data_IF_788545326356
#
_entry.id   IF_788545326356
#
_cell.length_a   1.000
_cell.length_b   1.000
_cell.length_c   1.000
_cell.angle_alpha   90.00
_cell.angle_beta   90.00
_cell.angle_gamma   90.00
#
_symmetry.space_group_name_H-M   'P 1'
#
loop_
_entity.id
_entity.type
_entity.pdbx_description
1 polymer ?
#
# COMPACT_ATOMS: atom_id res chain seq x y z
N UNK A 1 -19.41 0.64 6.51
CA UNK A 1 -18.56 2.27 6.08
C UNK A 1 -18.37 2.58 8.10
N UNK A 2 -17.17 2.73 8.16
CA UNK A 2 -16.91 3.46 9.09
C UNK A 2 -16.79 2.28 10.56
N UNK A 3 -16.69 0.92 9.87
CA UNK A 3 -16.76 -0.33 10.92
C UNK A 3 -15.39 -0.49 11.00
N UNK A 4 -15.04 -1.10 12.43
CA UNK A 4 -13.94 -2.39 12.15
C UNK A 4 -14.30 -3.85 12.57
N UNK A 5 -13.17 -4.44 12.54
CA UNK A 5 -13.49 -6.07 12.46
C UNK A 5 -12.00 -6.22 13.55
N UNK A 6 -12.22 -6.70 14.74
CA UNK A 6 -11.28 -7.28 15.47
C UNK A 6 -10.91 -8.71 14.66
N UNK A 7 -9.09 -8.74 13.99
CA UNK A 7 -8.82 -9.77 13.18
C UNK A 7 -7.70 -10.40 14.27
N UNK A 8 -7.49 -9.86 15.40
CA UNK A 8 -6.01 -10.37 16.48
C UNK A 8 -6.60 -9.35 17.54
N UNK A 9 -5.41 -10.26 18.26
CA UNK A 9 -5.74 -8.91 20.01
C UNK A 9 -5.00 -7.95 19.70
N UNK A 10 -5.71 -6.61 19.90
CA UNK A 10 -5.15 -5.65 19.38
C UNK A 10 -5.02 -4.66 18.34
N UNK A 11 -5.82 -5.44 16.89
CA UNK A 11 -5.55 -5.61 15.52
C UNK A 11 -7.10 -5.12 15.02
N UNK A 12 -7.10 -3.81 14.56
CA UNK A 12 -8.13 -3.58 14.29
C UNK A 12 -8.08 -3.89 12.25
N UNK A 13 -9.13 -4.59 11.72
CA UNK A 13 -9.64 -4.37 10.12
C UNK A 13 -10.47 -3.83 9.75
N UNK A 14 -10.03 -2.74 9.10
CA UNK A 14 -11.13 -1.79 8.31
C UNK A 14 -11.11 -1.65 6.62
N UNK A 15 -12.09 -1.23 6.06
CA UNK A 15 -11.77 -1.43 4.48
C UNK A 15 -12.53 0.23 4.23
N UNK A 16 -11.65 0.82 3.27
CA UNK A 16 -11.96 2.04 2.72
C UNK A 16 -12.36 1.48 1.21
N UNK A 17 -13.47 2.79 0.56
CA UNK A 17 -14.00 2.43 -0.72
C UNK A 17 -12.81 2.78 -1.85
N UNK A 18 -12.51 2.04 -3.02
CA UNK A 18 -12.00 2.51 -4.29
C UNK A 18 -13.17 2.87 -5.10
N UNK A 19 -12.95 4.00 -6.05
CA UNK A 19 -13.67 4.02 -7.61
C UNK A 19 -13.04 2.81 -8.74
N UNK A 20 -12.87 1.87 -8.68
CA UNK A 20 -12.62 1.39 -9.52
C UNK A 20 -13.54 -0.54 -9.31
N UNK A 21 -13.06 -1.22 -10.45
CA UNK A 21 -13.89 -2.39 -10.15
C UNK A 21 -12.84 -2.95 -8.89
N UNK A 22 -11.54 -2.95 -8.72
CA UNK A 22 -11.33 -3.16 -6.93
C UNK A 22 -11.84 -2.46 -6.03
N UNK A 23 -12.87 -2.93 -5.91
CA UNK A 23 -13.78 -1.47 -4.85
C UNK A 23 -13.39 -1.53 -3.33
N UNK A 24 -12.57 -1.99 -2.77
CA UNK A 24 -12.11 -1.65 -1.47
C UNK A 24 -10.25 -1.54 -1.52
N UNK A 25 -9.97 -0.89 -0.57
CA UNK A 25 -8.63 -1.43 -0.05
C UNK A 25 -8.68 -1.57 1.50
N UNK A 26 -7.84 -2.64 2.30
CA UNK A 26 -7.77 -2.79 3.72
C UNK A 26 -7.36 -1.96 4.05
N UNK A 27 -7.11 -1.71 5.69
CA UNK A 27 -6.28 -0.76 6.03
C UNK A 27 -6.44 -1.36 7.84
N UNK A 28 -5.24 -1.28 8.63
CA UNK A 28 -5.17 -1.85 9.71
C UNK A 28 -4.76 -1.12 10.83
N UNK A 29 -5.48 -0.94 12.03
CA UNK A 29 -5.06 -0.07 13.28
C UNK A 29 -4.61 -0.68 14.26
N UNK A 30 -2.91 -0.75 14.67
CA UNK A 30 -2.83 -1.73 16.08
C UNK A 30 -2.29 -0.55 17.07
N UNK A 31 -2.93 -1.45 18.11
CA UNK A 31 -2.81 -0.67 19.21
C UNK A 31 -1.55 -0.72 19.81
N UNK A 32 -0.70 0.64 20.00
CA UNK A 32 0.70 0.68 20.57
C UNK A 32 0.22 1.46 22.38
N UNK A 33 -0.66 0.95 22.78
CA UNK A 33 -1.14 1.58 23.99
C UNK A 33 -2.00 3.38 24.14
N UNK A 34 -0.96 4.03 24.01
CA UNK A 34 -1.36 5.47 24.07
C UNK A 34 -1.86 6.16 22.84
N UNK A 35 -1.81 5.47 21.66
CA UNK A 35 -1.60 5.65 20.37
C UNK A 35 -2.21 4.51 19.69
N UNK A 36 -2.90 4.79 18.33
CA UNK A 36 -3.15 4.08 17.12
C UNK A 36 -1.46 3.81 16.34
N UNK A 37 -1.01 2.89 15.95
CA UNK A 37 -0.43 2.69 14.60
C UNK A 37 -1.52 2.35 13.45
N UNK A 38 -1.49 2.86 12.28
CA UNK A 38 -2.32 2.77 11.43
C UNK A 38 -1.62 2.06 9.95
N UNK A 39 -2.04 0.97 9.56
CA UNK A 39 -1.13 0.55 8.43
C UNK A 39 -1.99 0.79 7.00
N UNK A 40 -1.44 1.95 6.05
CA UNK A 40 -2.13 2.35 4.74
C UNK A 40 -2.75 3.12 4.96
N UNK A 41 -3.66 3.92 4.16
CA UNK A 41 -4.93 4.82 4.46
C UNK A 41 -6.06 5.36 3.41
N UNK A 42 -5.57 4.41 2.42
CA UNK A 42 -6.74 4.70 1.16
C UNK A 42 -6.50 5.97 0.34
N UNK A 43 -7.01 6.13 -0.62
CA UNK A 43 -7.02 7.19 -1.53
C UNK A 43 -7.48 8.76 -0.59
N UNK A 44 -7.31 9.59 -0.85
CA UNK A 44 -8.01 11.43 -0.45
C UNK A 44 -8.83 11.34 -1.58
N UNK A 45 -10.11 10.96 -0.94
CA UNK A 45 -11.35 11.74 -1.26
C UNK A 45 -12.08 11.95 -0.06
N UNK A 46 -13.30 12.44 -0.88
CA UNK A 46 -13.56 13.53 0.42
C UNK A 46 -14.76 12.07 1.54
N UNK A 47 -15.27 11.04 0.69
CA UNK A 47 -15.82 10.04 0.94
C UNK A 47 -14.89 9.04 2.25
N UNK A 48 -13.59 9.01 1.52
CA UNK A 48 -12.62 8.33 2.36
C UNK A 48 -12.31 9.09 3.77
N UNK A 49 -12.27 10.41 3.75
CA UNK A 49 -12.09 11.56 4.96
C UNK A 49 -13.11 11.36 5.90
N UNK A 50 -14.14 11.35 5.16
CA UNK A 50 -15.75 11.25 6.42
C UNK A 50 -15.90 9.58 6.74
N UNK A 51 -14.72 8.66 6.24
CA UNK A 51 -15.22 7.64 6.95
C UNK A 51 -13.86 6.79 8.17
N UNK A 52 -12.64 7.60 7.78
CA UNK A 52 -12.00 8.24 8.60
C UNK A 52 -11.96 8.96 9.69
N UNK A 53 -13.19 9.92 9.75
CA UNK A 53 -13.43 10.78 11.01
C UNK A 53 -14.55 10.27 11.73
N UNK A 54 -15.32 9.19 10.66
CA UNK A 54 -16.15 8.16 11.91
C UNK A 54 -15.14 7.24 12.47
N UNK A 55 -14.24 6.38 11.68
CA UNK A 55 -13.66 5.60 12.66
C UNK A 55 -12.71 6.15 13.59
N UNK A 56 -12.27 7.03 13.52
CA UNK A 56 -11.39 8.10 15.10
C UNK A 56 -12.51 8.48 15.98
N UNK A 57 -13.72 8.68 15.87
CA UNK A 57 -14.33 9.11 16.85
C UNK A 57 -15.41 7.69 17.54
N UNK A 58 -15.30 6.70 16.68
CA UNK A 58 -15.80 5.53 16.93
C UNK A 58 -14.70 4.18 16.87
N UNK A 59 -14.29 3.02 16.45
CA UNK A 59 -13.68 2.00 16.45
C UNK A 59 -12.43 2.95 17.28
N UNK A 60 -11.59 4.10 16.91
CA UNK A 60 -10.34 4.54 17.21
C UNK A 60 -10.19 5.67 18.47
N UNK A 61 -11.37 5.53 18.91
CA UNK A 61 -11.80 6.58 19.70
C UNK A 61 -10.88 6.69 21.28
N UNK A 62 -10.41 7.88 21.45
CA UNK A 62 -10.16 7.71 23.03
C UNK A 62 -8.22 8.38 22.93
N UNK A 63 -7.75 7.20 22.01
CA UNK A 63 -6.38 7.20 21.41
C UNK A 63 -6.21 8.25 20.13
N UNK A 64 -4.85 8.80 19.77
CA UNK A 64 -4.49 9.48 18.74
C UNK A 64 -4.44 8.07 17.89
N UNK A 65 -4.06 8.73 16.10
CA UNK A 65 -3.35 7.65 15.84
C UNK A 65 -1.86 8.82 15.45
N UNK A 66 -0.85 8.07 16.21
CA UNK A 66 0.63 8.56 16.95
C UNK A 66 1.70 8.28 14.70
N UNK A 67 1.12 7.49 14.77
CA UNK A 67 1.99 6.73 13.38
C UNK A 67 1.40 6.53 12.32
N UNK A 68 1.59 6.71 11.23
CA UNK A 68 1.25 5.75 10.29
C UNK A 68 2.66 5.19 9.18
N UNK A 69 2.38 3.69 8.82
CA UNK A 69 2.96 2.97 8.05
C UNK A 69 2.57 2.89 6.51
N UNK A 70 3.28 3.45 5.66
CA UNK A 70 2.91 3.21 4.40
C UNK A 70 3.68 1.52 3.58
N UNK A 71 3.01 0.51 3.12
CA UNK A 71 3.48 -0.67 2.52
C UNK A 71 4.44 0.08 1.53
N UNK A 72 3.43 0.67 0.47
CA UNK A 72 4.44 1.16 -0.92
C UNK A 72 3.83 2.13 -0.55
N UNK A 73 3.87 2.66 -2.53
CA UNK A 73 3.97 4.32 -3.18
C UNK A 73 2.52 4.32 -3.42
N UNK A 74 2.00 2.84 -3.98
CA UNK A 74 -0.10 3.10 -4.64
C UNK A 74 -0.97 4.48 -3.24
N UNK A 75 -1.01 5.40 -4.41
CA UNK A 75 -2.11 5.81 -3.71
C UNK A 75 -3.25 5.40 -3.37
N UNK A 76 -4.01 4.41 -3.48
CA UNK A 76 -4.95 3.47 -2.36
C UNK A 76 -4.27 2.82 -1.17
N UNK A 77 -2.75 3.04 -0.47
CA UNK A 77 -1.89 2.80 0.54
C UNK A 77 -2.10 4.14 1.00
N UNK A 78 -0.98 5.19 0.47
CA UNK A 78 -0.70 6.08 0.90
C UNK A 78 -1.61 7.35 0.65
N UNK A 79 -3.04 7.48 0.40
CA UNK A 79 -3.22 8.58 -0.03
C UNK A 79 -3.91 9.65 0.90
N UNK A 80 -3.89 9.59 1.73
CA UNK A 80 -4.41 10.29 2.80
C UNK A 80 -3.01 10.31 4.26
N UNK A 81 -1.57 9.93 3.62
CA UNK A 81 -0.58 10.02 4.74
C UNK A 81 -0.42 11.76 4.95
N UNK A 82 -0.46 12.03 4.06
CA UNK A 82 -0.41 13.74 4.22
C UNK A 82 -1.41 14.56 5.60
N UNK A 83 -2.40 13.89 5.35
CA UNK A 83 -3.74 14.49 6.36
C UNK A 83 -3.55 14.14 7.49
N UNK A 84 -3.33 12.70 7.68
CA UNK A 84 -2.80 12.06 8.99
C UNK A 84 -1.45 12.73 9.66
N UNK A 85 -0.55 12.95 9.18
CA UNK A 85 0.55 13.71 8.96
C UNK A 85 0.03 15.65 9.81
N UNK A 86 -0.67 16.14 9.37
CA UNK A 86 -1.12 17.09 9.57
C UNK A 86 -1.74 17.24 11.01
N UNK A 87 -2.23 15.85 11.58
CA UNK A 87 -2.51 15.69 12.71
C UNK A 87 -1.79 15.27 13.57
N UNK A 88 -0.91 15.18 13.17
CA UNK A 88 0.35 15.07 13.81
C UNK A 88 1.06 13.40 13.76
N UNK A 89 0.83 12.49 13.15
CA UNK A 89 1.07 11.39 13.22
C UNK A 89 2.46 11.45 12.41
N UNK A 90 3.66 10.55 12.68
CA UNK A 90 4.47 10.64 12.50
C UNK A 90 4.18 9.48 10.90
N UNK A 91 5.65 9.63 10.27
CA UNK A 91 5.52 8.37 8.94
C UNK A 91 6.55 7.98 9.23
N UNK A 92 6.09 6.57 8.44
CA UNK A 92 6.94 5.68 8.32
C UNK A 92 6.99 4.59 7.09
N UNK A 93 7.86 4.41 6.01
CA UNK A 93 7.44 3.67 4.48
C UNK A 93 9.25 3.93 4.39
N UNK A 94 9.25 2.85 3.16
CA UNK A 94 10.87 2.95 2.63
C UNK A 94 11.26 4.07 1.59
N UNK A 95 12.58 4.26 1.13
CA UNK A 95 13.11 4.93 0.54
C UNK A 95 12.21 5.12 -0.33
N UNK A 96 12.07 4.22 -1.43
CA UNK A 96 11.98 4.14 -2.52
C UNK A 96 10.48 4.34 -2.32
N UNK A 97 9.49 4.06 -1.73
CA UNK A 97 7.73 4.65 -1.57
C UNK A 97 7.83 5.88 -0.85
N UNK A 98 8.40 6.71 -0.51
CA UNK A 98 8.13 8.37 -0.02
C UNK A 98 8.76 9.02 -1.37
N UNK A 99 10.28 8.29 -2.03
CA UNK A 99 10.52 9.09 -2.88
C UNK A 99 9.46 9.35 -4.49
N UNK A 100 8.62 7.78 -4.55
CA UNK A 100 7.90 7.86 -5.78
C UNK A 100 6.71 8.32 -5.12
N UNK A 101 6.26 8.33 -4.47
CA UNK A 101 4.95 9.22 -3.53
C UNK A 101 5.36 10.32 -4.27
N UNK A 102 6.15 11.27 -3.41
CA UNK A 102 6.46 12.80 -3.65
C UNK A 102 6.75 12.63 -5.34
N UNK A 103 7.65 12.85 -5.63
CA UNK A 103 8.16 12.51 -7.20
C UNK A 103 6.15 12.66 -7.92
N UNK A 104 5.58 11.68 -8.03
CA UNK A 104 4.23 11.77 -8.34
C UNK A 104 3.29 12.77 -8.21
N UNK A 105 3.39 13.25 -7.20
CA UNK A 105 2.60 14.11 -6.59
C UNK A 105 2.88 15.69 -7.06
N UNK A 106 4.06 15.64 -6.85
CA UNK A 106 4.59 17.33 -7.28
C UNK A 106 4.69 17.14 -9.21
N UNK A 107 4.22 16.12 -9.63
CA UNK A 107 5.00 16.61 -11.55
C UNK A 107 3.37 15.95 -12.19
N UNK A 108 2.32 16.40 -11.59
CA UNK A 108 1.07 16.32 -12.42
C UNK A 108 1.07 16.85 -13.92
N UNK A 109 0.45 16.09 -14.95
CA UNK A 109 0.14 16.14 -16.42
C UNK A 109 -1.17 16.42 -16.67
N UNK A 110 -1.42 17.86 -17.82
CA UNK A 110 -2.18 18.37 -18.32
C UNK A 110 -3.09 17.02 -19.56
N UNK A 111 -1.88 16.29 -19.90
CA UNK A 111 -1.87 15.84 -21.08
C UNK A 111 -0.70 14.68 -20.63
N UNK A 112 -0.31 13.98 -22.11
CA UNK A 112 0.51 12.52 -21.66
C UNK A 112 1.60 13.38 -21.90
N UNK A 113 3.08 13.13 -21.38
CA UNK A 113 4.37 13.38 -22.02
C UNK A 113 4.77 12.59 -22.90
N UNK A 114 5.54 13.37 -24.04
CA UNK A 114 5.97 12.91 -25.16
C UNK A 114 7.12 11.33 -24.69
N UNK A 115 7.23 11.14 -23.88
CA UNK A 115 7.63 9.90 -23.47
C UNK A 115 6.98 8.68 -23.06
N UNK A 116 6.13 9.39 -22.77
CA UNK A 116 4.70 8.11 -21.87
C UNK A 116 3.85 7.82 -23.70
N UNK A 117 3.90 9.05 -24.46
CA UNK A 117 3.39 8.39 -25.89
C UNK A 117 4.06 8.11 -26.72
N UNK A 118 5.46 8.32 -26.47
CA UNK A 118 6.39 7.28 -27.30
C UNK A 118 6.24 5.47 -26.51
N UNK A 119 6.44 5.55 -25.65
CA UNK A 119 6.04 4.43 -24.50
C UNK A 119 5.03 3.51 -25.42
N UNK A 120 3.36 4.44 -25.26
CA UNK A 120 2.39 3.59 -25.93
C UNK A 120 2.63 2.77 -27.34
N UNK A 121 2.88 3.79 -27.88
CA UNK A 121 3.44 3.53 -29.40
C UNK A 121 4.42 1.71 -29.17
N UNK A 122 5.28 2.07 -28.58
CA UNK A 122 6.41 0.89 -28.33
C UNK A 122 5.92 -0.21 -28.00
N UNK A 123 4.65 -0.22 -26.67
CA UNK A 123 4.00 -1.08 -26.25
C UNK A 123 2.55 -1.74 -27.24
N UNK A 124 2.75 -1.34 -28.40
CA UNK A 124 1.42 -1.45 -29.60
C UNK A 124 0.48 -1.16 -28.89
N UNK A 125 0.64 -0.05 -28.39
CA UNK A 125 -1.27 0.62 -28.21
C UNK A 125 -2.05 0.72 -29.87
N UNK A 126 -3.24 0.41 -29.61
CA UNK A 126 -4.38 0.39 -30.58
C UNK A 126 -4.08 1.95 -31.47
N UNK A 127 -4.10 1.70 -32.48
CA UNK A 127 -3.92 3.36 -33.00
C UNK A 127 -5.41 4.48 -32.67
N UNK A 128 -6.49 3.37 -32.45
CA UNK A 128 -7.67 4.96 -32.00
C UNK A 128 -7.78 4.84 -30.78
N UNK A 129 -7.24 4.37 -29.91
CA UNK A 129 -6.87 4.26 -28.12
C UNK A 129 -6.01 5.14 -28.24
N UNK A 130 -4.73 5.05 -28.96
CA UNK A 130 -3.64 5.87 -28.38
C UNK A 130 -4.51 7.50 -29.27
N UNK A 131 -5.21 7.50 -30.32
CA UNK A 131 -5.74 8.98 -30.82
C UNK A 131 -6.78 9.41 -29.86
N UNK A 132 -7.32 8.56 -28.91
CA UNK A 132 -8.06 9.38 -27.53
C UNK A 132 -7.17 9.73 -26.80
N UNK A 133 -6.09 9.20 -26.32
CA UNK A 133 -5.06 8.68 -24.85
C UNK A 133 -4.17 10.15 -25.11
N UNK A 134 -3.68 10.45 -26.67
CA UNK A 134 -2.84 11.16 -26.26
C UNK A 134 -3.07 12.78 -25.93
N UNK A 135 -4.85 13.35 -25.84
CA UNK A 135 -5.06 14.50 -25.55
C UNK A 135 -6.14 14.20 -24.29
N UNK A 136 -6.13 12.72 -23.89
CA UNK A 136 -6.98 13.08 -22.29
C UNK A 136 -6.23 13.31 -21.50
N UNK A 137 -6.54 14.36 -20.39
CA UNK A 137 -5.73 13.95 -18.97
C UNK A 137 -5.47 12.61 -17.83
N UNK A 138 -4.17 12.19 -18.19
CA UNK A 138 -3.59 11.17 -17.61
C UNK A 138 -3.99 11.31 -15.92
N UNK A 139 -4.04 10.13 -15.53
CA UNK A 139 -4.62 9.76 -13.65
C UNK A 139 -3.01 10.49 -13.09
N UNK A 140 -3.41 11.66 -12.49
CA UNK A 140 -2.18 12.01 -11.76
C UNK A 140 -2.67 11.86 -10.20
N UNK A 141 -1.32 11.45 -9.81
CA UNK A 141 -1.22 11.22 -7.93
C UNK A 141 -1.48 12.47 -7.39
N UNK A 142 -1.38 13.51 -7.56
CA UNK A 142 -2.03 14.56 -7.03
C UNK A 142 -3.72 15.02 -7.13
N UNK A 143 -4.02 14.50 -7.36
CA UNK A 143 -5.77 14.09 -7.70
C UNK A 143 -6.09 13.37 -6.29
N UNK A 144 -5.39 12.34 -5.63
CA UNK A 144 -6.01 11.28 -4.84
C UNK A 144 -4.86 10.88 -3.90
N UNK A 145 -4.09 11.77 -3.49
CA UNK A 145 -3.03 11.77 -2.81
C UNK A 145 -2.80 13.03 -2.06
N UNK A 146 -3.14 12.96 -0.89
CA UNK A 146 -2.97 14.43 -0.12
C UNK A 146 -1.01 15.08 0.40
N UNK A 147 -1.01 16.00 -0.23
CA UNK A 147 0.70 16.75 -0.26
C UNK A 147 1.12 16.38 1.08
N UNK A 148 2.29 14.89 0.84
CA UNK A 148 3.45 14.34 2.28
C UNK A 148 4.37 15.68 2.61
N UNK A 149 4.37 16.17 3.74
CA UNK A 149 5.26 16.97 4.05
C UNK A 149 6.58 16.17 4.36
N UNK A 150 7.13 17.14 4.24
CA UNK A 150 9.06 16.72 4.44
C UNK A 150 9.30 15.97 6.30
N UNK A 151 9.70 14.82 6.00
CA UNK A 151 10.28 13.70 6.97
C UNK A 151 9.28 12.89 7.31
N UNK A 152 10.05 11.85 7.18
CA UNK A 152 9.89 10.01 7.08
C UNK A 152 10.58 9.00 8.46
N UNK A 153 10.23 8.33 8.55
CA UNK A 153 11.39 7.48 8.81
C UNK A 153 11.17 6.33 8.45
N UNK A 154 12.76 5.94 7.68
CA UNK A 154 13.17 4.94 6.59
C UNK A 154 12.55 3.10 7.52
N UNK A 155 12.06 2.64 6.63
CA UNK A 155 12.30 1.45 7.19
C UNK A 155 13.13 0.16 6.02
N UNK A 156 13.51 -0.39 6.69
CA UNK A 156 15.05 -1.12 5.64
C UNK A 156 14.37 -2.64 5.67
N UNK A 157 15.02 -3.24 4.59
CA UNK A 157 14.85 -4.81 4.52
C UNK A 157 15.93 -5.48 5.92
N UNK A 158 15.12 -6.43 6.71
CA UNK A 158 15.79 -7.14 7.51
C UNK A 158 15.65 -6.35 8.95
N UNK A 159 14.86 -5.28 9.06
CA UNK A 159 15.13 -4.17 10.12
C UNK A 159 13.77 -5.32 10.79
N UNK A 160 14.06 -5.08 12.62
CA UNK A 160 12.96 -5.42 13.34
C UNK A 160 12.04 -4.06 14.16
N UNK A 161 10.83 -3.91 14.27
CA UNK A 161 10.66 -2.39 14.33
C UNK A 161 9.47 -2.98 15.64
N UNK A 162 9.07 -1.97 16.27
CA UNK A 162 7.71 -2.41 17.42
C UNK A 162 6.24 -2.14 16.64
N UNK A 163 5.54 -2.79 16.87
CA UNK A 163 3.99 -2.17 16.45
C UNK A 163 3.07 -3.38 16.93
N UNK A 164 2.32 -2.24 17.46
CA UNK A 164 0.66 -3.24 18.11
C UNK A 164 1.47 -3.70 19.52
N UNK A 165 2.39 -3.23 20.11
CA UNK A 165 3.65 -4.18 21.47
C UNK A 165 4.26 -5.40 20.80
N UNK A 166 3.83 -5.81 19.67
CA UNK A 166 4.50 -6.90 18.67
C UNK A 166 5.90 -6.52 18.13
N UNK A 167 6.77 -7.24 18.38
CA UNK A 167 7.74 -7.48 17.19
C UNK A 167 7.73 -7.62 15.51
N UNK A 168 8.37 -6.91 15.05
CA UNK A 168 7.80 -7.22 13.10
C UNK A 168 9.13 -6.86 12.62
N UNK A 169 9.25 -8.28 11.91
CA UNK A 169 10.53 -8.41 11.23
C UNK A 169 9.90 -7.39 9.48
N UNK A 170 10.83 -6.58 8.97
CA UNK A 170 10.65 -5.85 8.06
C UNK A 170 10.76 -6.94 6.55
N UNK A 171 10.62 -7.41 5.61
CA UNK A 171 10.43 -8.06 4.43
C UNK A 171 10.17 -7.72 3.44
N UNK A 172 10.93 -7.05 2.11
CA UNK A 172 10.56 -6.46 1.26
C UNK A 172 10.36 -7.07 0.12
N UNK A 173 9.35 -7.03 -0.44
CA UNK A 173 9.28 -7.63 -2.25
C UNK A 173 9.13 -6.02 -2.96
N UNK A 174 8.93 -7.33 -4.31
CA UNK A 174 9.33 -6.20 -5.44
C UNK A 174 8.37 -6.67 -6.60
N UNK A 175 8.35 -6.17 -8.11
CA UNK A 175 7.52 -6.45 -8.49
C UNK A 175 6.19 -5.55 -9.15
N UNK A 176 5.08 -5.44 -8.18
CA UNK A 176 4.21 -5.03 -7.84
C UNK A 176 5.00 -3.56 -7.69
N UNK A 177 5.51 -2.75 -6.40
CA UNK A 177 6.42 -1.92 -6.33
C UNK A 177 7.68 -1.75 -5.36
N UNK A 178 8.21 -1.14 -5.95
CA UNK A 178 9.99 -1.50 -5.50
C UNK A 178 9.77 -1.14 -3.78
N UNK A 179 10.94 -1.80 -3.30
CA UNK A 179 10.69 -2.22 -1.98
C UNK A 179 9.08 -1.81 -1.38
N UNK A 180 8.33 -2.86 -1.52
CA UNK A 180 7.47 -2.65 -0.80
C UNK A 180 7.50 -3.51 0.46
N UNK A 181 6.66 -2.88 1.85
CA UNK A 181 7.26 -3.42 2.74
C UNK A 181 6.01 -4.36 3.71
N UNK A 182 6.76 -5.59 3.89
CA UNK A 182 5.77 -6.45 4.15
C UNK A 182 6.24 -6.41 5.71
N UNK A 183 4.72 -6.58 7.00
CA UNK A 183 5.51 -6.86 8.29
C UNK A 183 5.48 -8.29 8.86
N UNK A 184 6.47 -9.03 9.66
CA UNK A 184 6.60 -10.65 9.91
C UNK A 184 6.73 -10.88 11.22
N UNK A 185 5.05 -10.83 12.41
CA UNK A 185 5.42 -11.16 13.41
C UNK A 185 6.51 -12.13 13.96
N UNK A 186 6.98 -11.95 14.91
CA UNK A 186 7.78 -12.72 15.92
C UNK A 186 7.49 -13.28 17.16
N UNK A 187 5.95 -12.43 17.13
CA UNK A 187 4.88 -13.09 18.91
C UNK A 187 4.05 -13.58 18.25
N UNK A 188 3.48 -13.99 17.66
CA UNK A 188 2.59 -14.37 16.77
C UNK A 188 2.30 -14.88 15.64
N UNK A 189 1.35 -15.73 14.74
CA UNK A 189 0.82 -16.04 13.44
C UNK A 189 0.53 -14.81 12.44
N UNK A 190 0.75 -13.85 13.10
CA UNK A 190 0.49 -12.63 12.04
C UNK A 190 1.60 -12.00 10.71
N UNK A 191 0.95 -11.77 9.72
CA UNK A 191 1.83 -11.01 8.79
C UNK A 191 0.50 -9.97 7.52
N UNK A 192 1.20 -8.13 8.01
CA UNK A 192 1.16 -7.75 7.28
C UNK A 192 2.20 -7.52 6.13
N UNK A 193 0.76 -7.94 5.00
CA UNK A 193 1.20 -8.77 3.71
C UNK A 193 1.12 -7.48 2.56
N UNK A 194 0.21 -6.39 2.84
CA UNK A 194 0.52 -5.24 1.59
C UNK A 194 -0.76 -5.84 0.39
N UNK A 195 -0.09 -5.65 -0.53
CA UNK A 195 -0.41 -6.00 -1.82
C UNK A 195 0.41 -6.93 -1.84
N UNK A 196 1.58 -7.34 -1.79
CA UNK A 196 2.61 -8.59 -1.99
C UNK A 196 2.07 -9.87 -1.57
N UNK A 197 1.20 -9.97 -0.55
CA UNK A 197 0.52 -10.88 -0.01
C UNK A 197 -0.79 -11.03 0.17
N UNK A 198 -1.23 -11.50 -1.26
CA UNK A 198 -2.88 -11.37 -1.71
C UNK A 198 -3.68 -12.71 -1.69
N UNK A 199 -4.81 -12.77 -1.21
CA UNK A 199 -5.28 -13.96 -1.32
C UNK A 199 -5.62 -15.11 -2.33
N UNK A 200 -6.06 -14.13 -3.41
CA UNK A 200 -7.60 -14.95 -4.68
C UNK A 200 -6.77 -14.42 -6.12
N UNK A 201 -6.33 -12.64 -5.84
CA UNK A 201 -5.94 -12.03 -6.89
C UNK A 201 -4.50 -11.68 -7.09
N UNK A 202 -4.30 -11.26 -8.39
CA UNK A 202 -2.29 -11.37 -8.78
C UNK A 202 -2.37 -9.57 -8.07
N UNK A 203 -1.37 -8.96 -7.85
CA UNK A 203 -0.82 -8.27 -7.80
C UNK A 203 -0.79 -7.58 -9.25
N UNK A 204 -0.90 -6.08 -9.48
CA UNK A 204 -0.72 -5.75 -10.98
C UNK A 204 0.96 -5.54 -10.59
N UNK A 205 1.26 -6.15 -12.10
CA UNK A 205 3.12 -6.25 -12.57
C UNK A 205 2.94 -5.07 -13.63
N UNK A 206 2.61 -3.68 -13.74
CA UNK A 206 2.66 -3.28 -14.52
C UNK A 206 4.21 -2.51 -14.98
N UNK A 207 4.83 -2.57 -16.43
CA UNK A 207 5.75 -1.80 -16.65
C UNK A 207 4.95 -0.63 -17.22
N UNK A 208 5.84 0.61 -16.95
CA UNK A 208 5.61 1.87 -17.26
C UNK A 208 6.26 2.58 -17.52
N UNK A 209 5.80 3.50 -18.41
CA UNK A 209 7.05 4.52 -19.20
C UNK A 209 8.33 5.04 -18.60
N UNK A 210 8.21 5.30 -17.25
CA UNK A 210 9.25 5.76 -16.28
C UNK A 210 10.36 4.84 -16.32
N UNK A 211 10.23 3.60 -16.48
CA UNK A 211 11.13 2.41 -16.72
C UNK A 211 10.88 1.40 -17.62
N UNK A 212 10.83 1.49 -18.90
CA UNK A 212 10.47 0.76 -20.10
C UNK A 212 10.95 -0.78 -20.05
N UNK A 213 11.83 -0.72 -19.74
CA UNK A 213 12.75 -2.04 -19.73
C UNK A 213 12.75 -2.68 -17.85
N UNK A 214 11.83 -2.04 -17.38
CA UNK A 214 11.80 -3.37 -16.29
C UNK A 214 11.07 -4.48 -15.88
N UNK A 215 11.64 -5.64 -15.73
CA UNK A 215 10.72 -6.61 -15.71
C UNK A 215 10.19 -6.76 -14.08
N UNK A 216 8.58 -6.67 -14.38
CA UNK A 216 8.07 -6.47 -12.91
C UNK A 216 7.98 -8.03 -12.51
N UNK A 217 7.64 -9.31 -13.32
CA UNK A 217 7.21 -10.38 -13.49
C UNK A 217 8.31 -10.79 -12.67
N UNK A 218 9.73 -10.76 -13.22
CA UNK A 218 10.67 -11.50 -12.62
C UNK A 218 10.71 -11.00 -11.31
N UNK A 219 10.92 -9.74 -10.93
CA UNK A 219 11.54 -9.06 -9.68
C UNK A 219 9.93 -9.42 -8.56
N UNK A 220 8.74 -10.05 -8.95
CA UNK A 220 7.73 -10.59 -8.01
C UNK A 220 8.40 -11.80 -7.58
N UNK A 221 8.63 -12.41 -8.80
CA UNK A 221 8.78 -14.19 -8.49
C UNK A 221 10.10 -14.27 -8.04
N UNK A 222 11.28 -13.16 -7.93
CA UNK A 222 12.32 -13.54 -6.87
C UNK A 222 11.57 -13.06 -5.71
N UNK A 223 10.75 -12.29 -5.19
CA UNK A 223 10.38 -11.55 -3.90
C UNK A 223 9.09 -13.13 -3.42
N UNK A 224 8.76 -13.95 -4.16
CA UNK A 224 8.00 -15.15 -3.85
C UNK A 224 8.98 -16.02 -3.24
N UNK A 225 10.01 -16.49 -4.02
CA UNK A 225 10.80 -17.21 -3.16
C UNK A 225 11.72 -16.85 -2.42
N UNK A 226 11.77 -15.16 -2.05
CA UNK A 226 12.15 -15.22 -0.93
C UNK A 226 11.85 -14.95 0.71
N UNK A 227 10.20 -15.05 0.54
CA UNK A 227 9.55 -15.47 1.79
C UNK A 227 9.19 -16.63 1.93
N UNK A 228 9.28 -17.69 1.16
CA UNK A 228 9.11 -19.21 1.51
C UNK A 228 9.90 -19.49 2.18
N UNK A 229 11.05 -19.04 3.06
CA UNK A 229 11.25 -20.04 4.14
C UNK A 229 10.89 -19.61 5.55
N UNK A 230 9.82 -18.36 4.93
CA UNK A 230 9.62 -17.63 6.34
C UNK A 230 7.84 -17.68 6.28
N UNK A 231 7.68 -18.52 5.77
CA UNK A 231 5.87 -18.56 5.22
C UNK A 231 5.57 -20.16 5.85
N UNK A 232 4.41 -20.24 6.52
CA UNK A 232 4.07 -21.17 7.26
C UNK A 232 2.19 -21.60 7.60
N UNK A 233 1.70 -22.46 7.07
CA UNK A 233 0.38 -22.62 7.14
C UNK A 233 -0.60 -21.76 8.49
N UNK A 234 0.23 -21.76 9.34
CA UNK A 234 -0.73 -21.34 10.52
C UNK A 234 -0.68 -19.83 10.50
N UNK A 235 0.23 -18.88 9.64
CA UNK A 235 0.18 -17.18 9.49
C UNK A 235 -1.47 -17.04 9.32
N UNK A 236 -1.89 -16.19 9.86
CA UNK A 236 -2.92 -14.98 9.59
C UNK A 236 -2.88 -14.12 8.43
N UNK A 237 -2.23 -14.16 6.69
CA UNK A 237 -2.39 -12.71 6.03
C UNK A 237 -3.42 -12.08 6.32
N UNK A 238 -2.69 -10.42 6.58
CA UNK A 238 -3.83 -9.37 6.75
C UNK A 238 -2.86 -8.52 4.99
N UNK A 239 -3.68 -8.88 4.01
CA UNK A 239 -3.24 -8.13 2.92
C UNK A 239 -4.27 -6.90 2.64
N UNK A 240 -3.59 -6.58 1.64
CA UNK A 240 -4.24 -4.93 0.78
C UNK A 240 -5.82 -5.23 0.20
N UNK A 241 -6.30 -6.22 -0.07
CA UNK A 241 -7.12 -6.57 -0.51
C UNK A 241 -7.24 -7.41 -0.02
N UNK A 242 -8.96 -7.87 -0.48
CA UNK A 242 -9.93 -9.34 -0.41
C UNK A 242 -10.07 -9.12 1.42
N UNK A 243 -10.11 -10.56 1.69
CA UNK A 243 -10.07 -11.54 3.23
C UNK A 243 -8.54 -11.76 3.81
N UNK A 244 -8.69 -11.46 4.83
CA UNK A 244 -7.55 -12.19 5.53
C UNK A 244 -7.50 -13.66 5.46
N UNK A 245 -6.07 -14.73 5.38
CA UNK A 245 -6.39 -15.79 4.60
C UNK A 245 -4.81 -16.22 5.04
N UNK A 246 -5.04 -17.57 5.24
CA UNK A 246 -4.06 -18.81 5.88
C UNK A 246 -3.45 -19.87 4.59
N UNK A 247 -2.36 -20.65 5.07
CA UNK A 247 -1.69 -21.05 3.91
C UNK A 247 -0.85 -20.35 3.01
N UNK A 248 0.07 -19.52 3.56
CA UNK A 248 0.69 -18.45 2.85
C UNK A 248 1.98 -19.62 1.76
N UNK A 249 2.44 -21.14 2.35
CA UNK A 249 3.16 -21.54 1.35
C UNK A 249 2.72 -21.83 0.29
N UNK A 250 0.87 -22.41 0.40
CA UNK A 250 0.44 -22.44 -0.92
C UNK A 250 0.05 -21.46 -1.79
N UNK A 251 0.28 -20.53 -1.29
CA UNK A 251 -0.15 -19.14 -2.12
C UNK A 251 1.09 -18.48 -2.80
N UNK A 252 2.02 -18.50 -1.94
CA UNK A 252 3.10 -18.17 -2.89
C UNK A 252 3.90 -19.34 -3.12
N UNK A 253 3.47 -20.10 -3.80
CA UNK A 253 3.35 -21.45 -4.85
C UNK A 253 2.37 -21.17 -5.93
N UNK A 254 1.86 -20.63 -5.87
CA UNK A 254 0.74 -20.16 -6.59
C UNK A 254 0.82 -18.91 -7.45
N UNK A 255 1.32 -17.85 -6.92
CA UNK A 255 2.16 -17.11 -7.05
C UNK A 255 3.11 -16.87 -8.25
#
# INVERSE_FOLDING_TARGET
EGESITVADGVLWMRLPLPMALDHVNVYALDDGDSWTVIDTGFDTKKTREIWEKLLVGPLAGKPVGRIIGTHYHPDHIGLVGWFMQRGAAFSTTRTAWLMTRMLTLDPHAVPTPETLAYYIQSGMDPEEYTARRTERPFNFADCVAPIPLGYTRLKEGQTITIGGRKWDIRMGDGHAPEHATFWSRDDNLVLGGDQLLPSISANLGVYAAEPEADPVQDWLLSCERFKPYATDNQLVLGGHKLPFTGLPLRLHQM
#
